data_IF_544267301654
#
_entry.id   IF_544267301654
#
_cell.length_a   1.000
_cell.length_b   1.000
_cell.length_c   1.000
_cell.angle_alpha   90.00
_cell.angle_beta   90.00
_cell.angle_gamma   90.00
#
_symmetry.space_group_name_H-M   'P 1'
#
loop_
_entity.id
_entity.type
_entity.pdbx_description
1 polymer ?
#
# COMPACT_ATOMS: atom_id res chain seq x y z
N UNK A 1 7.85 19.60 -22.31
CA UNK A 1 9.28 19.78 -22.92
C UNK A 1 9.33 21.46 -24.08
N UNK A 2 10.15 22.28 -24.17
CA UNK A 2 10.36 23.09 -24.44
C UNK A 2 10.66 23.25 -26.03
N UNK A 3 9.20 23.77 -26.71
CA UNK A 3 9.57 23.17 -28.49
C UNK A 3 10.81 24.21 -29.02
N UNK A 4 11.37 25.16 -28.50
CA UNK A 4 12.41 25.95 -28.66
C UNK A 4 13.58 25.39 -28.22
N UNK A 5 13.75 24.61 -27.30
CA UNK A 5 14.63 22.73 -26.89
C UNK A 5 15.41 22.44 -27.97
N UNK A 6 14.09 22.00 -28.13
CA UNK A 6 14.01 20.56 -29.50
C UNK A 6 14.82 21.21 -30.54
N UNK A 7 13.92 22.14 -31.29
CA UNK A 7 14.51 22.83 -32.59
C UNK A 7 15.77 23.52 -32.37
N UNK A 8 16.69 24.03 -31.82
CA UNK A 8 17.80 24.15 -31.07
C UNK A 8 18.63 22.63 -30.86
N UNK A 9 18.27 21.49 -31.05
CA UNK A 9 19.30 20.55 -30.72
C UNK A 9 19.42 20.01 -32.02
N UNK A 10 18.14 19.71 -32.95
CA UNK A 10 18.09 19.06 -34.08
C UNK A 10 18.94 20.27 -34.82
N UNK A 11 18.72 21.70 -34.78
CA UNK A 11 19.29 22.55 -35.79
C UNK A 11 21.33 22.14 -35.39
N UNK A 12 21.56 21.88 -34.33
CA UNK A 12 22.82 21.53 -33.56
C UNK A 12 23.25 20.35 -34.33
N UNK A 13 22.24 19.51 -34.81
CA UNK A 13 22.65 17.42 -35.63
C UNK A 13 22.65 17.99 -36.64
N UNK A 14 21.79 19.01 -37.57
CA UNK A 14 21.94 19.37 -38.75
C UNK A 14 23.29 20.04 -39.41
N UNK A 15 24.02 20.62 -38.17
CA UNK A 15 25.34 21.04 -38.81
C UNK A 15 26.08 20.03 -38.62
N UNK A 16 25.82 18.90 -37.87
CA UNK A 16 27.04 18.14 -37.30
C UNK A 16 27.28 17.25 -38.65
N UNK A 17 25.90 16.30 -39.18
CA UNK A 17 25.44 15.47 -39.62
C UNK A 17 25.48 15.77 -41.11
N UNK A 18 24.92 17.27 -41.79
CA UNK A 18 24.34 17.46 -42.76
C UNK A 18 22.94 16.56 -43.36
N UNK A 19 21.83 17.63 -43.99
CA UNK A 19 20.88 17.90 -44.20
C UNK A 19 20.11 16.11 -44.27
N UNK A 20 20.76 15.54 -45.36
CA UNK A 20 20.23 14.03 -45.73
C UNK A 20 20.26 13.42 -44.43
N UNK A 21 21.47 12.85 -43.75
CA UNK A 21 21.11 12.18 -42.29
C UNK A 21 20.27 12.91 -41.16
N UNK A 22 19.91 14.38 -41.54
CA UNK A 22 19.12 14.76 -39.89
C UNK A 22 18.19 14.73 -40.03
N UNK A 23 17.47 14.43 -41.61
CA UNK A 23 16.45 14.37 -41.60
C UNK A 23 15.69 12.78 -41.36
N UNK A 24 16.45 11.90 -41.24
CA UNK A 24 16.28 10.48 -40.80
C UNK A 24 16.10 10.81 -39.42
N UNK A 25 17.23 11.20 -38.69
CA UNK A 25 17.53 11.67 -37.20
C UNK A 25 16.20 11.70 -36.52
N UNK A 26 15.31 13.11 -37.63
CA UNK A 26 14.68 14.05 -36.84
C UNK A 26 13.04 13.51 -36.66
N UNK A 27 13.05 12.51 -37.59
CA UNK A 27 11.79 11.84 -37.44
C UNK A 27 11.72 11.04 -36.36
N UNK A 28 12.85 10.09 -35.94
CA UNK A 28 12.98 9.33 -35.54
C UNK A 28 12.96 9.99 -33.87
N UNK A 29 13.90 11.12 -33.41
CA UNK A 29 13.59 11.63 -32.64
C UNK A 29 12.47 12.27 -32.26
N UNK A 30 11.58 12.88 -33.45
CA UNK A 30 9.92 13.14 -33.09
C UNK A 30 8.86 12.23 -32.14
N UNK A 31 9.41 10.74 -33.02
CA UNK A 31 8.70 9.23 -32.78
C UNK A 31 9.15 9.46 -30.86
N UNK A 32 10.41 8.89 -30.70
CA UNK A 32 10.84 8.84 -29.66
C UNK A 32 10.12 9.96 -28.07
N UNK A 33 10.21 11.42 -28.99
CA UNK A 33 9.54 12.67 -27.71
C UNK A 33 8.47 12.32 -27.56
N UNK A 34 7.43 11.73 -28.27
CA UNK A 34 5.72 11.97 -28.79
C UNK A 34 5.93 10.57 -27.38
N UNK A 35 6.43 9.45 -27.92
CA UNK A 35 6.48 8.34 -26.82
C UNK A 35 6.65 8.79 -25.56
N UNK A 36 7.44 9.23 -25.50
CA UNK A 36 8.06 9.96 -24.27
C UNK A 36 7.32 10.72 -23.32
N UNK A 37 6.69 11.65 -23.67
CA UNK A 37 5.80 12.24 -23.71
C UNK A 37 4.42 11.80 -22.99
N UNK A 38 3.87 10.90 -23.76
CA UNK A 38 2.86 9.75 -23.65
C UNK A 38 2.95 8.78 -22.36
N UNK A 39 4.30 8.34 -22.37
CA UNK A 39 5.24 7.12 -21.68
C UNK A 39 4.78 8.44 -19.81
N UNK A 40 4.71 9.98 -20.00
CA UNK A 40 4.91 10.47 -18.87
C UNK A 40 3.44 11.12 -18.08
N UNK A 41 2.64 11.05 -19.58
CA UNK A 41 1.26 11.19 -18.85
C UNK A 41 1.13 10.16 -18.28
N UNK A 42 0.64 9.14 -18.80
CA UNK A 42 0.87 7.95 -18.22
C UNK A 42 1.13 7.30 -16.77
N UNK A 43 2.36 7.70 -16.61
CA UNK A 43 2.95 7.25 -15.31
C UNK A 43 2.27 8.56 -14.59
N UNK A 44 1.89 9.85 -15.11
CA UNK A 44 1.04 11.02 -13.59
C UNK A 44 -0.42 10.22 -14.04
N UNK A 45 -1.13 10.00 -14.51
CA UNK A 45 -2.41 8.46 -14.52
C UNK A 45 -2.41 8.07 -13.24
N UNK A 46 -0.79 7.14 -13.30
CA UNK A 46 -0.74 6.15 -12.31
C UNK A 46 -0.75 6.24 -11.09
N UNK A 47 0.24 7.48 -11.24
CA UNK A 47 0.80 8.10 -9.83
C UNK A 47 -0.88 8.68 -8.91
N UNK A 48 -1.59 9.08 -9.79
CA UNK A 48 -2.87 9.91 -9.52
C UNK A 48 -3.63 8.61 -8.62
N UNK A 49 -3.76 7.15 -9.66
CA UNK A 49 -4.61 6.26 -9.45
C UNK A 49 -3.82 5.53 -7.94
N UNK A 50 -2.48 5.41 -7.73
CA UNK A 50 -1.98 4.96 -6.64
C UNK A 50 -2.25 6.10 -5.13
N UNK A 51 -2.30 6.98 -5.92
CA UNK A 51 -2.67 8.25 -4.72
C UNK A 51 -3.88 8.10 -3.76
N UNK A 52 -4.94 7.53 -4.95
CA UNK A 52 -6.22 7.51 -4.27
C UNK A 52 -6.66 6.34 -4.01
N UNK A 53 -5.90 4.78 -3.98
CA UNK A 53 -6.02 3.97 -3.76
C UNK A 53 -5.50 3.80 -2.41
N UNK A 54 -4.26 4.44 -2.46
CA UNK A 54 -3.91 4.81 -0.91
C UNK A 54 -4.68 4.89 0.13
N UNK A 55 -5.68 6.55 -0.14
CA UNK A 55 -6.40 7.39 0.68
C UNK A 55 -7.69 6.26 0.74
N UNK A 56 -8.02 5.17 0.09
CA UNK A 56 -8.89 4.41 -0.03
C UNK A 56 -8.93 3.39 0.75
N UNK A 57 -7.69 3.02 1.05
CA UNK A 57 -7.26 2.09 1.78
C UNK A 57 -7.03 2.47 3.22
N UNK A 58 -6.69 3.53 3.38
CA UNK A 58 -6.76 3.88 5.02
C UNK A 58 -8.01 4.51 5.60
N UNK A 59 -8.42 5.14 4.64
CA UNK A 59 -10.19 4.64 5.46
C UNK A 59 -10.89 3.39 5.83
N UNK A 60 -10.81 2.62 4.73
CA UNK A 60 -10.90 1.31 4.93
C UNK A 60 -10.12 0.39 6.41
N UNK A 61 -8.77 0.77 6.72
CA UNK A 61 -8.35 0.31 7.84
C UNK A 61 -8.81 1.29 9.41
N UNK A 62 -9.25 2.38 8.86
CA UNK A 62 -9.34 3.32 9.57
C UNK A 62 -11.26 2.76 9.85
N UNK A 63 -12.10 2.44 9.57
CA UNK A 63 -13.34 1.96 9.26
C UNK A 63 -13.01 0.76 10.04
N UNK A 64 -12.43 -0.59 9.79
CA UNK A 64 -11.93 -1.72 9.80
C UNK A 64 -11.46 -1.13 11.69
N UNK A 65 -11.08 -0.54 12.03
CA UNK A 65 -10.28 -0.22 13.24
C UNK A 65 -11.81 0.38 14.17
N UNK A 66 -12.22 1.10 13.64
CA UNK A 66 -13.66 1.38 14.32
C UNK A 66 -14.58 0.62 14.40
N UNK A 67 -14.56 -0.31 13.72
CA UNK A 67 -15.80 -1.62 13.77
C UNK A 67 -15.27 -2.58 14.96
N UNK A 68 -13.82 -2.83 14.99
CA UNK A 68 -13.59 -3.77 15.82
C UNK A 68 -13.75 -3.27 17.22
N UNK A 69 -13.16 -1.98 17.34
CA UNK A 69 -13.88 -1.12 18.67
C UNK A 69 -15.55 -1.61 19.45
N UNK A 70 -15.87 -1.79 18.05
CA UNK A 70 -18.02 -1.58 18.70
C UNK A 70 -17.95 -2.75 18.65
N UNK A 71 -17.11 -3.95 18.45
CA UNK A 71 -17.30 -5.54 18.95
C UNK A 71 -16.56 -5.38 20.18
N UNK A 72 -17.90 -5.90 21.20
CA UNK A 72 -17.53 -6.03 22.14
C UNK A 72 -16.36 -7.17 21.91
N UNK A 73 -15.38 -6.73 22.38
CA UNK A 73 -14.25 -7.39 23.23
C UNK A 73 -14.65 -8.31 24.14
N UNK A 74 -15.44 -9.01 24.65
CA UNK A 74 -15.43 -10.02 26.07
C UNK A 74 -13.86 -9.60 26.86
N UNK A 75 -14.09 -8.62 27.70
CA UNK A 75 -13.10 -8.26 28.04
C UNK A 75 -12.49 -10.03 28.59
N UNK A 76 -11.17 -10.99 28.81
CA UNK A 76 -11.07 -11.51 29.47
C UNK A 76 -10.45 -10.99 30.80
N UNK A 77 -11.37 -10.97 31.89
CA UNK A 77 -11.04 -10.02 33.13
C UNK A 77 -9.91 -10.57 33.43
N UNK A 78 -8.85 -9.53 33.30
CA UNK A 78 -7.62 -9.50 34.31
C UNK A 78 -8.07 -8.24 35.11
N UNK A 79 -8.79 -8.68 36.10
CA UNK A 79 -8.77 -7.79 37.70
C UNK A 79 -7.39 -7.76 38.33
N UNK A 80 -6.85 -6.93 37.94
CA UNK A 80 -5.44 -6.96 38.62
C UNK A 80 -5.52 -5.56 40.01
N UNK A 81 -6.28 -5.83 41.08
CA UNK A 81 -5.38 -5.23 41.90
C UNK A 81 -6.58 -4.33 43.20
N UNK A 82 -6.77 -5.11 43.93
CA UNK A 82 -6.64 -4.88 45.06
C UNK A 82 -7.60 -5.99 46.30
N UNK A 83 -7.06 -6.95 46.81
CA UNK A 83 -6.58 -7.38 48.23
C UNK A 83 -6.57 -8.88 48.25
N UNK A 84 -5.93 -9.55 48.64
CA UNK A 84 -5.36 -10.42 49.53
C UNK A 84 -4.75 -11.73 48.52
N UNK A 85 -3.30 -12.10 48.81
CA UNK A 85 -2.97 -12.85 48.71
C UNK A 85 -2.99 -14.46 48.56
N UNK A 86 -3.84 -15.30 47.88
CA UNK A 86 -4.00 -16.48 48.17
C UNK A 86 -3.80 -17.23 46.55
N UNK A 87 -2.62 -17.89 47.14
CA UNK A 87 -2.10 -18.77 45.43
C UNK A 87 -3.31 -19.40 45.23
N UNK A 88 -3.33 -19.91 43.85
CA UNK A 88 -4.34 -20.50 43.16
C UNK A 88 -3.98 -21.69 43.36
N UNK A 89 -5.38 -22.59 44.05
CA UNK A 89 -5.14 -24.04 44.25
C UNK A 89 -5.61 -24.78 42.82
N UNK A 90 -4.32 -25.39 42.77
CA UNK A 90 -4.37 -26.30 41.58
C UNK A 90 -5.61 -27.49 41.80
N UNK A 91 -6.36 -27.30 40.45
CA UNK A 91 -7.16 -27.97 40.16
C UNK A 91 -7.21 -28.91 39.67
N UNK A 92 -7.06 -30.43 40.47
CA UNK A 92 -6.81 -31.79 39.42
C UNK A 92 -7.78 -31.76 38.42
N UNK A 93 -7.45 -32.48 37.49
CA UNK A 93 -8.32 -33.16 36.25
C UNK A 93 -9.41 -34.01 37.31
N UNK A 94 -9.00 -34.85 38.05
CA UNK A 94 -9.77 -35.79 39.05
C UNK A 94 -11.08 -35.68 39.80
N UNK A 95 -10.96 -34.06 40.35
CA UNK A 95 -12.02 -33.44 40.57
C UNK A 95 -13.31 -33.12 40.16
N UNK A 96 -13.06 -32.44 38.22
CA UNK A 96 -13.83 -32.51 37.48
C UNK A 96 -14.86 -33.48 37.02
N UNK A 97 -14.19 -35.14 37.19
CA UNK A 97 -14.95 -36.44 36.61
C UNK A 97 -15.84 -36.91 37.76
N UNK A 98 -16.96 -37.53 37.70
CA UNK A 98 -17.31 -38.30 38.52
C UNK A 98 -16.83 -39.70 38.15
N UNK A 99 -17.24 -40.78 38.63
CA UNK A 99 -16.45 -42.15 38.75
C UNK A 99 -16.94 -42.88 37.85
N UNK A 100 -17.76 -42.07 36.51
CA UNK A 100 -18.09 -42.74 35.49
C UNK A 100 -17.62 -41.74 34.34
N UNK A 101 -16.27 -41.10 34.75
CA UNK A 101 -16.13 -40.32 33.86
C UNK A 101 -16.42 -38.96 33.04
N UNK A 102 -17.81 -38.86 33.51
CA UNK A 102 -18.29 -37.57 33.35
C UNK A 102 -18.29 -36.36 33.85
N UNK A 103 -18.02 -35.18 33.33
CA UNK A 103 -18.08 -33.83 33.84
C UNK A 103 -19.21 -33.27 35.18
N UNK A 104 -18.93 -33.45 36.16
CA UNK A 104 -19.81 -33.33 37.37
C UNK A 104 -20.03 -31.49 36.89
N UNK A 105 -21.49 -31.22 37.00
CA UNK A 105 -22.34 -30.00 36.95
C UNK A 105 -22.38 -29.68 38.29
#
# INVERSE_FOLDING_TARGET
MDDAKILELTGKIEETLGKENTAMISDTLGEILTGNTENMKAIAERDATIKQLQDRNEKLVSANGALLQKIPMEKAENEVSSNETKAPKKINLKDAFDAKGNFKH
#
